data_IF_395457048700
#
_entry.id   IF_395457048700
#
_cell.length_a   1.000
_cell.length_b   1.000
_cell.length_c   1.000
_cell.angle_alpha   90.00
_cell.angle_beta   90.00
_cell.angle_gamma   90.00
#
_symmetry.space_group_name_H-M   'P 1'
#
loop_
_entity.id
_entity.type
_entity.pdbx_description
1 polymer ?
#
# COMPACT_ATOMS: atom_id res chain seq x y z
N UNK A 1 0.23 -15.14 -16.91
CA UNK A 1 1.08 -14.62 -16.15
C UNK A 1 -0.15 -14.32 -15.06
N UNK A 2 -0.06 -15.12 -14.07
CA UNK A 2 -0.68 -15.28 -12.62
C UNK A 2 -0.43 -13.88 -11.73
N UNK A 3 -1.47 -13.50 -11.01
CA UNK A 3 -2.33 -12.45 -10.45
C UNK A 3 -0.85 -11.74 -9.57
N UNK A 4 -0.03 -12.93 -8.74
CA UNK A 4 1.05 -12.41 -8.55
C UNK A 4 2.02 -11.77 -8.98
N UNK A 5 2.59 -12.74 -10.21
CA UNK A 5 3.17 -11.99 -11.12
C UNK A 5 3.22 -10.72 -11.82
N UNK A 6 1.94 -10.21 -12.10
CA UNK A 6 1.05 -9.07 -12.69
C UNK A 6 1.22 -7.97 -11.22
N UNK A 7 0.97 -8.43 -10.09
CA UNK A 7 1.72 -7.73 -8.88
C UNK A 7 2.93 -7.04 -8.81
N UNK A 8 3.77 -7.61 -9.21
CA UNK A 8 5.72 -7.60 -9.32
C UNK A 8 5.55 -6.72 -10.11
N UNK A 9 5.52 -7.20 -11.52
CA UNK A 9 5.13 -6.04 -12.43
C UNK A 9 4.78 -5.01 -12.20
N UNK A 10 3.52 -4.20 -11.91
CA UNK A 10 3.02 -3.51 -11.22
C UNK A 10 4.33 -2.63 -10.55
N UNK A 11 4.34 -3.33 -8.95
CA UNK A 11 5.59 -2.71 -8.68
C UNK A 11 6.75 -1.97 -9.38
N UNK A 12 7.12 -3.11 -10.16
CA UNK A 12 8.57 -2.84 -10.73
C UNK A 12 8.35 -1.61 -11.59
N UNK A 13 7.53 -1.50 -12.57
CA UNK A 13 6.81 -0.65 -12.99
C UNK A 13 6.51 0.83 -12.59
N UNK A 14 5.85 0.97 -11.33
CA UNK A 14 5.43 1.89 -10.30
C UNK A 14 7.55 2.42 -10.16
N UNK A 15 8.62 1.43 -9.37
CA UNK A 15 9.73 1.86 -9.50
C UNK A 15 10.63 2.66 -10.82
N UNK A 16 10.17 1.79 -11.87
CA UNK A 16 10.56 2.84 -13.17
C UNK A 16 10.06 3.74 -13.53
N UNK A 17 9.15 4.12 -13.39
CA UNK A 17 8.33 5.46 -13.70
C UNK A 17 8.84 6.41 -12.78
N UNK A 18 9.06 6.48 -11.70
CA UNK A 18 9.74 6.88 -10.31
C UNK A 18 11.55 7.06 -10.65
N UNK A 19 12.39 6.34 -11.40
CA UNK A 19 13.69 6.64 -11.92
C UNK A 19 13.18 7.32 -12.92
N UNK A 20 12.49 7.38 -14.10
CA UNK A 20 12.47 8.07 -15.22
C UNK A 20 11.53 9.42 -15.07
N UNK A 21 11.21 9.68 -13.81
CA UNK A 21 10.96 10.92 -13.72
C UNK A 21 12.43 11.37 -12.75
N UNK A 22 13.39 10.56 -11.98
CA UNK A 22 13.97 11.36 -11.14
C UNK A 22 15.50 11.98 -12.91
N UNK A 23 15.23 10.98 -13.61
CA UNK A 23 16.53 11.45 -14.59
C UNK A 23 15.49 13.00 -15.39
N UNK A 24 14.24 12.54 -16.08
CA UNK A 24 14.02 13.77 -16.71
C UNK A 24 14.15 14.82 -15.77
N UNK A 25 13.64 14.49 -14.20
CA UNK A 25 13.91 16.31 -13.74
C UNK A 25 15.57 16.94 -13.72
N UNK A 26 16.58 16.05 -13.88
CA UNK A 26 17.70 16.45 -14.59
C UNK A 26 18.18 17.09 -15.26
N UNK A 27 17.54 16.43 -16.53
CA UNK A 27 17.45 17.36 -18.29
C UNK A 27 16.41 18.07 -18.23
N UNK A 28 15.48 18.25 -17.49
CA UNK A 28 14.56 19.37 -18.18
C UNK A 28 15.27 20.58 -18.43
N UNK A 29 16.75 21.11 -17.90
CA UNK A 29 16.91 22.18 -17.57
C UNK A 29 18.53 21.83 -17.82
N UNK A 30 19.45 22.70 -18.79
CA UNK A 30 20.91 22.85 -19.15
C UNK A 30 20.97 24.40 -18.95
N UNK A 31 22.64 24.65 -18.84
CA UNK A 31 23.32 25.72 -18.84
C UNK A 31 23.21 25.92 -20.15
N UNK A 32 23.06 27.48 -20.65
CA UNK A 32 23.54 27.98 -21.73
C UNK A 32 24.63 27.61 -22.53
N UNK A 33 25.01 26.94 -23.77
CA UNK A 33 26.19 26.18 -24.51
C UNK A 33 25.82 24.72 -24.06
N UNK A 34 25.35 24.07 -22.76
CA UNK A 34 25.19 22.41 -22.67
C UNK A 34 24.41 21.97 -23.48
N UNK A 35 24.65 20.68 -23.58
CA UNK A 35 23.66 19.40 -23.83
C UNK A 35 23.22 18.64 -22.79
N UNK A 36 22.19 18.47 -22.65
CA UNK A 36 21.60 17.64 -21.65
C UNK A 36 22.30 16.04 -22.16
N UNK A 37 22.72 15.47 -20.69
CA UNK A 37 23.28 13.89 -20.59
C UNK A 37 22.64 13.14 -21.21
N UNK A 38 20.97 13.35 -21.06
CA UNK A 38 20.31 12.22 -22.06
C UNK A 38 19.17 13.01 -22.85
N UNK A 39 18.61 12.37 -23.76
CA UNK A 39 17.74 13.17 -24.38
C UNK A 39 16.01 13.16 -23.93
N UNK A 40 15.50 14.50 -23.46
CA UNK A 40 14.51 14.29 -22.45
C UNK A 40 13.20 13.57 -23.41
N UNK A 41 12.86 13.80 -24.74
CA UNK A 41 11.78 13.18 -25.59
C UNK A 41 12.20 11.53 -25.69
N UNK A 42 13.24 10.62 -25.95
CA UNK A 42 13.61 9.37 -25.61
C UNK A 42 13.04 9.26 -23.79
N UNK A 43 13.34 9.71 -22.55
CA UNK A 43 13.00 9.61 -21.49
C UNK A 43 11.35 9.92 -21.55
N UNK A 44 10.72 10.71 -22.28
CA UNK A 44 9.12 11.12 -22.32
C UNK A 44 8.60 9.76 -23.04
N UNK A 45 9.36 9.61 -24.42
CA UNK A 45 8.53 7.98 -25.18
C UNK A 45 8.60 6.47 -23.96
N UNK A 46 9.96 6.83 -23.06
CA UNK A 46 9.62 5.82 -22.14
C UNK A 46 9.30 5.29 -21.20
N UNK A 47 8.86 6.79 -20.44
CA UNK A 47 7.60 7.44 -19.48
C UNK A 47 5.96 6.90 -20.25
N UNK A 48 6.20 7.34 -21.27
CA UNK A 48 4.65 7.22 -21.43
C UNK A 48 4.23 5.35 -21.74
N UNK A 49 5.40 4.89 -22.19
CA UNK A 49 5.25 3.24 -22.38
C UNK A 49 5.32 2.38 -21.12
N UNK A 50 5.75 3.45 -19.51
CA UNK A 50 5.74 2.29 -18.75
C UNK A 50 4.23 2.86 -18.32
N UNK A 51 4.04 4.23 -18.46
CA UNK A 51 2.63 4.47 -17.66
C UNK A 51 1.43 3.55 -17.98
N UNK A 52 1.65 3.61 -19.40
CA UNK A 52 0.55 2.78 -20.78
C UNK A 52 0.57 1.78 -19.68
N UNK A 53 1.58 0.28 -19.82
CA UNK A 53 2.23 -0.61 -19.77
C UNK A 53 1.49 -0.84 -18.59
N UNK A 54 1.76 -0.07 -17.15
CA UNK A 54 1.32 -0.14 -15.59
C UNK A 54 -0.66 0.19 -15.52
N UNK A 55 -1.04 0.88 -16.84
CA UNK A 55 -2.43 1.10 -16.67
C UNK A 55 -3.32 -0.25 -17.01
N UNK A 56 -2.73 -0.72 -18.13
CA UNK A 56 -3.28 -2.31 -18.30
C UNK A 56 -3.09 -3.23 -17.40
N UNK A 57 -1.87 -3.26 -16.56
CA UNK A 57 -1.89 -4.11 -15.55
C UNK A 57 -2.99 -3.67 -14.20
N UNK A 58 -3.03 -2.65 -14.00
CA UNK A 58 -3.71 -1.77 -13.16
C UNK A 58 -5.26 -2.64 -13.33
N UNK A 59 -5.64 -2.57 -15.00
CA UNK A 59 -7.57 -2.48 -15.21
C UNK A 59 -7.18 -4.04 -15.01
N UNK A 60 -6.42 -5.01 -15.86
CA UNK A 60 -6.33 -6.43 -15.40
C UNK A 60 -6.22 -6.86 -14.39
N UNK A 61 -6.18 -6.27 -13.38
CA UNK A 61 -5.89 -6.50 -11.81
C UNK A 61 -7.36 -6.35 -10.93
N UNK A 62 -7.54 -4.79 -11.03
CA UNK A 62 -8.84 -4.82 -10.98
C UNK A 62 -9.96 -5.75 -11.21
N UNK A 63 -10.13 -5.87 -12.55
CA UNK A 63 -10.97 -6.68 -13.08
C UNK A 63 -10.85 -7.80 -12.60
N UNK A 64 -10.25 -8.65 -12.11
CA UNK A 64 -9.57 -10.03 -11.94
C UNK A 64 -9.72 -10.41 -10.51
N UNK A 65 -9.67 -8.72 -9.30
CA UNK A 65 -9.79 -8.77 -7.99
C UNK A 65 -11.59 -8.66 -7.80
N UNK A 66 -12.23 -8.18 -8.37
CA UNK A 66 -13.43 -8.47 -8.53
C UNK A 66 -14.53 -9.23 -9.06
N UNK A 67 -14.04 -10.02 -10.10
CA UNK A 67 -14.32 -11.49 -10.84
C UNK A 67 -14.36 -12.58 -9.83
N UNK A 68 -13.07 -12.62 -9.36
CA UNK A 68 -12.88 -14.09 -8.75
C UNK A 68 -12.90 -14.03 -7.39
N UNK A 69 -13.65 -15.10 -6.85
CA UNK A 69 -14.65 -15.57 -5.65
C UNK A 69 -13.25 -15.74 -4.65
N UNK A 70 -13.38 -15.43 -3.97
CA UNK A 70 -12.14 -15.48 -2.60
C UNK A 70 -12.83 -17.11 -1.89
N UNK A 71 -13.86 -16.32 -1.51
CA UNK A 71 -14.65 -17.90 -1.00
C UNK A 71 -15.95 -17.98 -0.90
N UNK A 72 -16.89 -18.23 -0.43
CA UNK A 72 -18.30 -18.44 -0.93
C UNK A 72 -19.41 -17.13 -1.19
N UNK A 73 -18.97 -16.23 -0.35
CA UNK A 73 -19.33 -15.17 -0.25
C UNK A 73 -18.24 -13.67 -0.71
N UNK A 74 -17.14 -13.87 -0.94
CA UNK A 74 -16.44 -12.79 -0.70
C UNK A 74 -15.61 -12.64 -1.94
N UNK A 75 -15.76 -11.85 -3.21
CA UNK A 75 -14.46 -11.50 -3.87
C UNK A 75 -12.84 -11.25 -3.46
N UNK A 76 -12.24 -11.51 -4.49
CA UNK A 76 -10.55 -11.07 -3.69
C UNK A 76 -10.93 -9.16 -3.41
N UNK A 77 -11.56 -8.82 -4.26
CA UNK A 77 -11.81 -7.76 -3.96
C UNK A 77 -12.29 -7.12 -1.86
N UNK A 78 -12.99 -8.25 -1.73
CA UNK A 78 -13.90 -7.95 -0.78
C UNK A 78 -13.22 -8.19 0.47
N UNK A 79 -11.55 -9.34 0.25
CA UNK A 79 -11.09 -9.73 0.92
C UNK A 79 -9.73 -8.87 1.21
N UNK A 80 -9.48 -8.23 0.36
CA UNK A 80 -8.59 -6.42 0.47
C UNK A 80 -9.36 -6.03 1.39
N UNK A 81 -10.16 -5.37 1.12
CA UNK A 81 -11.17 -4.35 1.66
C UNK A 81 -11.09 -4.62 3.39
N UNK A 82 -11.21 -6.01 3.28
CA UNK A 82 -11.52 -6.45 5.13
C UNK A 82 -10.28 -6.42 5.72
N UNK A 83 -9.06 -6.78 4.61
CA UNK A 83 -7.52 -6.51 5.48
C UNK A 83 -7.49 -5.28 5.47
N UNK A 84 -8.03 -4.05 4.55
CA UNK A 84 -7.71 -2.78 4.75
C UNK A 84 -8.40 -2.11 5.55
N UNK A 85 -9.65 -2.57 6.11
CA UNK A 85 -10.34 -2.19 7.33
C UNK A 85 -8.96 -2.40 8.68
N UNK A 86 -8.55 -4.27 8.96
CA UNK A 86 -7.77 -4.47 9.79
C UNK A 86 -6.70 -3.74 9.97
N UNK A 87 -6.08 -3.21 8.97
CA UNK A 87 -4.87 -2.25 9.08
C UNK A 87 -5.03 -0.89 9.52
N UNK A 88 -6.12 -0.44 9.11
CA UNK A 88 -6.86 0.89 9.82
C UNK A 88 -7.14 0.49 11.04
N UNK A 89 -7.45 -0.13 11.90
CA UNK A 89 -7.94 -0.65 13.04
C UNK A 89 -6.87 -0.68 13.84
N UNK A 90 -6.39 -1.57 13.61
CA UNK A 90 -4.86 -1.42 14.61
C UNK A 90 -4.23 -0.03 14.35
N UNK A 91 -3.64 0.32 13.11
CA UNK A 91 -3.38 1.91 13.11
C UNK A 91 -3.40 3.12 14.01
N UNK A 92 -5.03 3.32 14.02
CA UNK A 92 -6.11 3.59 15.30
C UNK A 92 -5.90 3.48 16.84
N UNK A 93 -5.88 2.00 16.63
CA UNK A 93 -5.33 1.58 18.21
C UNK A 93 -4.19 1.74 18.69
N UNK A 94 -3.45 1.47 17.88
CA UNK A 94 -1.90 1.77 18.47
C UNK A 94 -1.89 3.35 18.31
N UNK A 95 -2.28 4.41 17.48
CA UNK A 95 -2.37 5.88 18.11
C UNK A 95 -2.99 5.89 19.55
N UNK A 96 -4.14 5.63 19.85
CA UNK A 96 -4.85 5.58 21.38
C UNK A 96 -3.98 5.29 22.17
N UNK A 97 -3.58 4.38 21.81
CA UNK A 97 -2.15 3.56 22.81
C UNK A 97 -1.06 4.46 23.49
N UNK A 98 -0.72 5.03 22.61
CA UNK A 98 0.45 6.08 22.55
C UNK A 98 -0.08 7.38 23.23
N UNK A 99 -1.14 7.42 22.69
CA UNK A 99 -2.21 8.80 23.66
C UNK A 99 -1.90 8.42 25.23
N UNK A 100 -2.79 7.03 25.40
CA UNK A 100 -2.59 6.91 26.31
C UNK A 100 -1.74 6.38 27.60
N UNK A 101 -0.58 6.13 26.56
CA UNK A 101 0.71 6.13 27.52
C UNK A 101 1.78 7.19 27.83
N UNK A 102 1.52 8.42 27.21
CA UNK A 102 1.78 9.44 27.30
C UNK A 102 1.21 10.03 28.91
N UNK A 103 1.96 10.12 29.68
CA UNK A 103 2.11 10.57 30.99
C UNK A 103 2.92 11.55 31.31
N UNK A 104 2.28 12.77 31.38
CA UNK A 104 2.81 14.61 31.77
C UNK A 104 3.45 14.04 32.85
N UNK A 105 4.77 14.21 32.77
CA UNK A 105 5.78 14.19 33.68
C UNK A 105 6.03 15.12 34.69
N UNK A 106 5.73 15.41 35.96
CA UNK A 106 5.54 16.17 36.83
C UNK A 106 6.75 17.17 36.88
N UNK A 107 6.79 18.24 37.16
CA UNK A 107 7.51 19.26 37.85
C UNK A 107 7.26 19.81 39.06
N UNK A 108 5.78 19.93 39.31
CA UNK A 108 4.95 20.79 40.61
C UNK A 108 3.89 19.37 41.25
N UNK A 109 3.83 19.80 42.71
CA UNK A 109 3.03 19.46 43.41
C UNK A 109 1.55 20.17 43.18
N UNK A 110 1.19 20.87 42.29
CA UNK A 110 0.12 21.39 42.21
C UNK A 110 -0.55 21.19 40.74
N UNK A 111 -0.26 20.27 39.91
CA UNK A 111 -0.46 19.64 38.79
C UNK A 111 -2.00 19.15 38.66
N UNK A 112 -2.72 19.19 38.35
CA UNK A 112 -4.08 18.17 38.05
C UNK A 112 -3.77 17.07 37.42
N UNK A 113 -4.45 16.19 37.43
CA UNK A 113 -4.01 14.81 37.29
C UNK A 113 -4.92 13.99 36.10
N UNK A 114 -4.34 13.65 35.21
CA UNK A 114 -5.07 13.31 34.41
C UNK A 114 -4.93 11.87 34.41
N UNK A 115 -6.51 11.27 34.06
CA UNK A 115 -6.75 10.12 34.57
C UNK A 115 -7.08 9.06 32.97
N UNK A 116 -6.40 8.13 32.62
CA UNK A 116 -6.69 7.08 31.43
C UNK A 116 -8.37 7.15 31.77
N UNK A 117 -9.29 7.21 30.59
CA UNK A 117 -10.88 6.96 30.17
C UNK A 117 -10.90 5.59 29.63
N UNK A 118 -9.66 5.20 28.86
CA UNK A 118 -9.86 3.90 28.69
C UNK A 118 -8.92 2.34 28.88
N UNK A 119 -9.29 1.74 28.56
CA UNK A 119 -8.74 -0.05 29.19
C UNK A 119 -7.97 -0.18 27.76
N UNK A 120 -6.07 0.18 28.59
CA UNK A 120 -5.24 -0.28 28.08
C UNK A 120 -5.45 -1.46 27.68
N UNK A 121 -5.67 -2.57 28.42
CA UNK A 121 -5.39 -4.01 28.45
C UNK A 121 -6.61 -4.36 27.75
N UNK A 122 -7.85 -4.20 27.03
CA UNK A 122 -8.66 -4.27 26.47
C UNK A 122 -8.53 -4.17 25.13
N UNK A 123 -7.44 -2.52 24.76
CA UNK A 123 -7.13 -2.36 23.24
C UNK A 123 -5.84 -3.18 23.03
N UNK A 124 -5.11 -3.47 23.86
CA UNK A 124 -4.08 -4.49 23.23
C UNK A 124 -4.25 -5.85 23.29
N UNK A 125 -5.33 -6.38 23.97
CA UNK A 125 -6.33 -7.48 23.32
C UNK A 125 -6.96 -7.66 21.95
N UNK A 126 -7.65 -6.45 21.84
CA UNK A 126 -7.97 -6.47 20.16
C UNK A 126 -7.17 -6.06 19.70
N UNK A 127 -6.09 -5.11 19.35
CA UNK A 127 -4.83 -5.44 18.79
C UNK A 127 -4.42 -6.48 18.49
N UNK A 128 -3.96 -7.69 19.53
CA UNK A 128 -3.22 -9.11 19.27
C UNK A 128 -4.70 -9.54 17.94
N UNK A 129 -5.75 -9.64 18.69
CA UNK A 129 -6.50 -10.89 17.50
C UNK A 129 -7.08 -9.92 16.37
N UNK A 130 -6.90 -9.05 15.94
CA UNK A 130 -6.65 -8.02 14.55
C UNK A 130 -5.16 -8.44 14.13
N UNK A 131 -4.07 -8.54 14.96
CA UNK A 131 -2.83 -8.77 14.26
C UNK A 131 -2.79 -10.52 13.47
N UNK A 132 -3.68 -11.09 14.56
CA UNK A 132 -3.89 -12.80 14.38
C UNK A 132 -4.72 -12.81 13.01
N UNK A 133 -5.59 -12.23 12.83
CA UNK A 133 -6.92 -11.92 11.73
C UNK A 133 -6.07 -11.49 10.83
N UNK A 134 -5.34 -10.78 10.24
CA UNK A 134 -4.87 -9.47 9.26
C UNK A 134 -3.67 -10.57 9.03
N UNK A 135 -2.47 -11.67 9.58
CA UNK A 135 -2.11 -12.76 9.07
C UNK A 135 -2.51 -13.38 8.47
N UNK A 136 -3.73 -14.14 9.11
CA UNK A 136 -4.65 -15.30 8.29
C UNK A 136 -4.96 -14.79 6.90
N UNK A 137 -5.76 -14.15 7.20
CA UNK A 137 -6.16 -13.36 5.68
C UNK A 137 -5.32 -13.19 4.76
N UNK A 138 -4.25 -12.25 5.07
CA UNK A 138 -3.32 -11.96 4.01
C UNK A 138 -2.05 -13.22 3.56
N UNK A 139 -2.59 -14.19 4.09
CA UNK A 139 -1.51 -15.69 3.84
C UNK A 139 -2.55 -15.82 2.99
N UNK A 140 -3.93 -16.06 3.29
CA UNK A 140 -5.16 -16.87 2.27
C UNK A 140 -5.00 -15.97 0.82
N UNK A 141 -4.58 -14.81 1.06
CA UNK A 141 -4.92 -13.71 -0.05
C UNK A 141 -3.94 -13.62 -1.01
N UNK A 142 -2.56 -13.93 -1.01
CA UNK A 142 -0.90 -14.71 -1.05
C UNK A 142 -1.43 -15.66 -1.53
N UNK A 143 -1.83 -16.82 -1.29
CA UNK A 143 -2.20 -17.90 -1.88
C UNK A 143 -2.82 -17.58 -3.35
N UNK A 144 -3.96 -16.87 -2.95
CA UNK A 144 -4.79 -17.02 -4.09
C UNK A 144 -4.04 -16.23 -5.12
N UNK A 145 -3.43 -15.30 -5.10
CA UNK A 145 -2.80 -14.64 -5.71
C UNK A 145 -1.85 -15.22 -6.89
N UNK A 146 -1.22 -16.49 -6.01
CA UNK A 146 -0.26 -17.30 -6.75
C UNK A 146 -1.10 -18.80 -7.53
N UNK A 147 -2.32 -18.65 -7.56
CA UNK A 147 -3.26 -19.74 -8.00
C UNK A 147 -3.93 -19.13 -9.07
N UNK A 148 -4.52 -17.67 -8.69
CA UNK A 148 -5.27 -17.13 -9.88
C UNK A 148 -4.87 -16.79 -11.18
N UNK A 149 -5.23 -17.01 -12.11
CA UNK A 149 -4.44 -16.37 -13.98
C UNK A 149 -5.28 -15.05 -14.13
N UNK A 150 -4.79 -13.98 -14.33
CA UNK A 150 -5.19 -12.65 -14.90
C UNK A 150 -5.98 -12.84 -15.75
N UNK A 151 -6.83 -12.08 -15.92
CA UNK A 151 -7.64 -11.95 -17.12
C UNK A 151 -7.20 -10.46 -17.88
N UNK A 152 -6.79 -10.90 -18.88
CA UNK A 152 -6.62 -9.91 -19.51
C UNK A 152 -7.42 -9.26 -20.78
N UNK A 153 -7.84 -7.55 -20.97
CA UNK A 153 -8.68 -7.94 -21.50
C UNK A 153 -8.38 -8.01 -23.30
N UNK A 154 -8.83 -8.70 -23.90
CA UNK A 154 -8.56 -8.91 -25.61
C UNK A 154 -8.58 -7.30 -25.95
#
# INVERSE_FOLDING_TARGET
MKLAEALVNRSDLTRKIAQLKQRLERVVKVQEGEEPAEQPEVLLQELERAVNEQTILIRAINRTNSSVAFNENWSIADALAERDKMLQLRKLLSDLLEQASITQDRYSRSEVRFQRTVDVVQIQKQMDDLSKSYRELDFKIQEKNWTVSLTIPQ
#
